data_IF_898754257693
#
_entry.id   IF_898754257693
#
_cell.length_a   1.000
_cell.length_b   1.000
_cell.length_c   1.000
_cell.angle_alpha   90.00
_cell.angle_beta   90.00
_cell.angle_gamma   90.00
#
_symmetry.space_group_name_H-M   'P 1'
#
loop_
_entity.id
_entity.type
_entity.pdbx_description
1 polymer ?
#
# COMPACT_ATOMS: atom_id res chain seq x y z
N UNK A 1 0.24 -23.88 45.23
CA UNK A 1 -0.16 -23.23 44.11
C UNK A 1 -0.84 -22.03 44.86
N UNK A 2 -0.34 -21.08 44.66
CA UNK A 2 -0.76 -20.05 45.55
C UNK A 2 -0.20 -18.25 44.57
N UNK A 3 -1.08 -17.60 43.87
CA UNK A 3 -0.87 -16.81 43.15
C UNK A 3 -2.14 -16.41 42.24
N UNK A 4 -3.22 -16.65 41.78
CA UNK A 4 -4.07 -15.98 40.92
C UNK A 4 -5.15 -15.39 42.24
N UNK A 5 -4.86 -14.13 42.03
CA UNK A 5 -5.58 -13.33 42.86
C UNK A 5 -6.49 -12.52 41.58
N UNK A 6 -7.08 -13.59 41.55
CA UNK A 6 -8.32 -13.10 40.47
C UNK A 6 -9.69 -11.92 41.18
N UNK A 7 -8.65 -10.79 40.91
CA UNK A 7 -9.61 -9.82 41.33
C UNK A 7 -11.08 -10.04 41.45
N UNK A 8 -11.70 -9.46 42.74
CA UNK A 8 -13.33 -9.93 42.71
C UNK A 8 -13.99 -9.05 41.61
N UNK A 9 -13.87 -8.10 41.14
CA UNK A 9 -14.54 -7.24 40.01
C UNK A 9 -13.81 -7.94 38.87
N UNK A 10 -13.65 -9.17 38.59
CA UNK A 10 -12.96 -9.95 37.48
C UNK A 10 -14.00 -11.01 37.58
N UNK A 11 -14.40 -11.29 38.58
CA UNK A 11 -15.27 -12.68 39.55
C UNK A 11 -16.86 -12.15 39.30
N UNK A 12 -17.23 -11.01 39.88
CA UNK A 12 -18.56 -10.30 39.77
C UNK A 12 -18.90 -9.92 38.11
N UNK A 13 -17.84 -9.71 37.21
CA UNK A 13 -17.77 -9.22 36.09
C UNK A 13 -18.36 -10.37 34.88
N UNK A 14 -17.58 -11.54 34.98
CA UNK A 14 -17.57 -13.15 34.52
C UNK A 14 -19.22 -13.78 35.17
N UNK A 15 -19.23 -13.56 36.44
CA UNK A 15 -20.59 -14.41 37.33
C UNK A 15 -21.88 -13.31 36.61
N UNK A 16 -21.97 -12.15 36.40
CA UNK A 16 -23.05 -11.25 35.75
C UNK A 16 -22.65 -11.47 34.77
N UNK A 17 -21.63 -11.54 33.85
CA UNK A 17 -22.34 -12.02 31.84
C UNK A 17 -22.64 -12.97 31.81
N UNK A 18 -22.65 -14.09 32.33
CA UNK A 18 -22.77 -15.54 32.29
C UNK A 18 -24.63 -15.47 33.40
N UNK A 19 -25.02 -14.38 33.84
CA UNK A 19 -26.31 -14.40 34.44
C UNK A 19 -27.22 -13.73 33.45
N UNK A 20 -26.56 -12.97 32.50
CA UNK A 20 -27.79 -12.32 31.20
C UNK A 20 -28.11 -13.56 30.00
N UNK A 21 -29.31 -13.18 29.88
CA UNK A 21 -29.65 -13.75 28.88
C UNK A 21 -29.01 -13.41 27.37
N UNK A 22 -28.68 -14.12 26.30
CA UNK A 22 -28.51 -13.63 24.52
C UNK A 22 -29.20 -12.11 24.39
N UNK A 23 -30.45 -12.48 24.33
CA UNK A 23 -30.96 -10.75 24.36
C UNK A 23 -30.82 -9.72 25.25
N UNK A 24 -30.63 -9.85 26.35
CA UNK A 24 -30.19 -9.06 27.54
C UNK A 24 -28.99 -8.64 27.20
N UNK A 25 -27.71 -9.25 26.92
CA UNK A 25 -26.33 -8.88 26.38
C UNK A 25 -26.86 -8.30 24.92
N UNK A 26 -27.58 -8.48 23.91
CA UNK A 26 -27.75 -7.74 22.69
C UNK A 26 -28.15 -6.60 22.87
N UNK A 27 -29.17 -6.47 23.64
CA UNK A 27 -29.68 -5.08 24.35
C UNK A 27 -28.68 -3.70 25.00
N UNK A 28 -28.21 -4.33 25.85
CA UNK A 28 -26.82 -3.69 26.28
C UNK A 28 -25.75 -3.03 24.89
N UNK A 29 -25.16 -4.10 24.29
CA UNK A 29 -24.18 -3.83 23.39
C UNK A 29 -25.07 -2.58 22.48
N UNK A 30 -26.48 -2.95 21.74
CA UNK A 30 -27.14 -2.13 21.18
C UNK A 30 -27.06 -0.74 21.71
N UNK A 31 -27.07 -0.46 23.16
CA UNK A 31 -27.24 1.19 24.08
C UNK A 31 -25.77 1.67 24.06
N UNK A 32 -24.83 0.53 23.97
CA UNK A 32 -23.40 0.71 24.00
C UNK A 32 -23.01 1.10 22.78
N UNK A 33 -23.50 0.91 21.50
CA UNK A 33 -22.88 1.31 19.99
C UNK A 33 -23.34 2.92 19.84
N UNK A 34 -24.61 2.75 20.43
CA UNK A 34 -25.48 4.15 19.87
C UNK A 34 -24.26 5.61 21.14
N UNK A 35 -24.09 4.79 21.72
CA UNK A 35 -23.24 5.79 22.79
C UNK A 35 -22.03 6.07 22.20
N UNK A 36 -21.44 5.23 21.58
CA UNK A 36 -20.19 5.15 20.63
C UNK A 36 -20.38 5.94 19.57
N UNK A 37 -21.81 5.63 18.74
CA UNK A 37 -21.87 6.75 17.45
C UNK A 37 -21.95 8.00 17.68
N UNK A 38 -22.33 8.58 18.81
CA UNK A 38 -22.45 9.88 19.37
C UNK A 38 -21.10 10.76 19.57
N UNK A 39 -19.77 10.05 19.66
CA UNK A 39 -18.80 10.52 19.85
C UNK A 39 -17.81 10.62 18.61
N UNK A 40 -17.05 11.31 18.46
CA UNK A 40 -16.00 11.57 17.29
C UNK A 40 -14.68 10.32 16.99
N UNK A 41 -13.99 9.95 16.44
CA UNK A 41 -12.96 9.62 16.52
C UNK A 41 -12.73 8.36 15.90
N UNK A 42 -11.80 7.95 15.63
CA UNK A 42 -11.59 6.18 15.15
C UNK A 42 -11.55 4.96 16.54
N UNK A 43 -10.62 5.65 17.03
CA UNK A 43 -11.26 4.22 19.02
C UNK A 43 -12.98 4.60 19.18
N UNK A 44 -14.01 5.67 18.86
CA UNK A 44 -15.29 5.41 18.92
C UNK A 44 -15.96 4.59 17.76
N UNK A 45 -15.56 4.71 16.44
CA UNK A 45 -16.10 4.40 15.42
C UNK A 45 -15.21 2.62 15.73
N UNK A 46 -14.53 1.81 16.39
CA UNK A 46 -13.57 0.76 16.49
C UNK A 46 -14.80 0.22 17.73
N UNK A 47 -14.99 1.32 19.12
CA UNK A 47 -15.83 0.69 19.94
C UNK A 47 -17.21 0.29 19.53
N UNK A 48 -17.89 1.45 19.00
CA UNK A 48 -19.31 1.08 18.15
C UNK A 48 -19.06 -0.23 17.31
N UNK A 49 -18.79 -0.65 15.99
CA UNK A 49 -17.95 -1.57 15.57
C UNK A 49 -18.54 -2.95 16.37
N UNK A 50 -17.49 -2.94 17.40
CA UNK A 50 -17.58 -4.22 18.19
C UNK A 50 -18.56 -4.40 18.78
N UNK A 51 -19.76 -3.20 19.29
CA UNK A 51 -20.68 -3.29 20.01
C UNK A 51 -21.63 -3.84 19.09
N UNK A 52 -22.03 -3.06 17.65
CA UNK A 52 -22.85 -3.66 16.92
C UNK A 52 -22.82 -5.33 16.52
N UNK A 53 -21.55 -5.11 16.20
CA UNK A 53 -21.05 -6.83 15.89
C UNK A 53 -21.90 -7.82 16.85
N UNK A 54 -21.99 -7.29 18.23
CA UNK A 54 -22.48 -8.07 19.26
C UNK A 54 -24.17 -7.84 19.48
N UNK A 55 -24.63 -7.13 19.21
CA UNK A 55 -25.89 -6.63 19.76
C UNK A 55 -26.97 -7.40 18.53
N UNK A 56 -26.59 -8.09 17.36
CA UNK A 56 -27.46 -9.17 15.94
C UNK A 56 -26.02 -9.01 14.84
N UNK A 57 -26.83 -9.51 13.75
CA UNK A 57 -26.07 -9.63 13.05
C UNK A 57 -25.22 -8.72 12.40
N UNK A 58 -24.05 -9.25 12.17
CA UNK A 58 -22.90 -8.19 11.52
C UNK A 58 -23.41 -7.15 10.38
N UNK A 59 -23.22 -5.65 10.53
CA UNK A 59 -23.90 -4.86 9.33
C UNK A 59 -22.68 -5.13 8.43
N UNK A 60 -22.92 -5.78 7.04
CA UNK A 60 -21.74 -5.21 6.36
C UNK A 60 -21.32 -3.71 5.55
N UNK A 61 -22.17 -3.82 5.20
CA UNK A 61 -22.25 -2.36 4.84
C UNK A 61 -21.53 -1.07 5.74
N UNK A 62 -22.06 -1.37 6.90
CA UNK A 62 -21.54 -0.50 8.05
C UNK A 62 -20.23 -0.42 8.38
N UNK A 63 -19.62 -1.97 7.81
CA UNK A 63 -17.96 -2.16 7.83
C UNK A 63 -17.44 -1.91 6.64
N UNK A 64 -17.81 -2.13 5.97
CA UNK A 64 -17.70 -1.47 4.75
C UNK A 64 -17.36 0.02 4.54
N UNK A 65 -18.16 0.96 4.94
CA UNK A 65 -17.85 2.06 5.41
C UNK A 65 -16.97 2.54 5.87
N UNK A 66 -16.73 1.91 7.82
CA UNK A 66 -16.04 2.40 8.50
C UNK A 66 -14.76 2.05 8.69
N UNK A 67 -14.46 0.90 8.21
CA UNK A 67 -13.25 -0.17 8.24
C UNK A 67 -12.04 0.04 7.60
N UNK A 68 -12.18 1.10 6.73
CA UNK A 68 -11.13 2.16 5.96
C UNK A 68 -9.85 2.96 7.29
N UNK A 69 -11.18 4.03 7.58
CA UNK A 69 -10.73 4.39 8.65
C UNK A 69 -9.94 4.16 9.78
N UNK A 70 -10.48 2.75 10.54
CA UNK A 70 -10.28 1.95 11.08
C UNK A 70 -8.56 1.45 10.92
N UNK A 71 -9.04 1.27 9.90
CA UNK A 71 -7.52 0.36 9.09
C UNK A 71 -6.27 1.46 9.02
N UNK A 72 -6.90 2.46 8.55
CA UNK A 72 -5.85 3.59 8.74
C UNK A 72 -5.01 3.94 9.70
N UNK A 73 -6.01 3.70 10.94
CA UNK A 73 -4.91 4.50 11.86
C UNK A 73 -4.76 2.94 13.22
N UNK A 74 -5.40 1.89 12.93
CA UNK A 74 -5.54 0.82 13.63
C UNK A 74 -5.82 -0.36 12.92
N UNK A 75 -4.67 -0.92 11.74
CA UNK A 75 -5.03 -2.11 11.02
C UNK A 75 -4.97 -3.04 12.00
N UNK A 76 -4.57 -3.81 13.17
CA UNK A 76 -4.88 -4.50 14.07
C UNK A 76 -6.40 -4.80 14.99
N UNK A 77 -6.83 -3.58 14.97
CA UNK A 77 -7.87 -3.19 15.41
C UNK A 77 -8.71 -3.61 14.51
N UNK A 78 -8.70 -2.64 13.10
CA UNK A 78 -9.50 -3.49 11.85
C UNK A 78 -10.05 -5.02 11.81
N UNK A 79 -8.42 -6.11 11.90
CA UNK A 79 -8.81 -6.91 11.99
C UNK A 79 -9.29 -7.79 12.54
N UNK A 80 -9.16 -7.28 14.22
CA UNK A 80 -10.20 -8.27 15.33
C UNK A 80 -11.43 -7.85 14.78
N UNK A 81 -11.72 -6.75 14.40
CA UNK A 81 -13.41 -6.57 13.79
C UNK A 81 -13.83 -7.19 12.71
N UNK A 82 -13.11 -7.23 11.75
CA UNK A 82 -13.09 -7.98 10.22
C UNK A 82 -13.40 -9.90 10.65
N UNK A 83 -12.75 -10.29 11.84
CA UNK A 83 -12.57 -11.82 11.93
C UNK A 83 -13.41 -11.56 13.24
N UNK A 84 -13.93 -10.65 13.73
CA UNK A 84 -15.19 -10.97 14.45
C UNK A 84 -17.16 -11.09 13.41
N UNK A 85 -16.55 -10.20 12.41
CA UNK A 85 -17.54 -10.15 11.91
C UNK A 85 -18.22 -11.82 11.01
N UNK A 86 -16.58 -12.16 10.29
CA UNK A 86 -16.69 -13.38 9.44
C UNK A 86 -17.02 -13.95 10.64
N UNK A 87 -16.38 -14.55 11.70
CA UNK A 87 -16.87 -15.68 12.66
C UNK A 87 -18.72 -15.36 12.89
N UNK A 88 -19.56 -14.38 12.70
CA UNK A 88 -21.19 -13.69 12.95
C UNK A 88 -21.96 -14.28 11.72
N UNK A 89 -21.22 -14.24 10.60
CA UNK A 89 -22.26 -13.80 9.01
C UNK A 89 -21.53 -14.89 7.90
N UNK A 90 -21.77 -15.25 7.61
CA UNK A 90 -21.52 -15.82 6.51
C UNK A 90 -21.62 -15.01 4.92
N UNK A 91 -21.49 -13.67 4.83
CA UNK A 91 -21.32 -13.06 3.98
C UNK A 91 -20.00 -12.97 3.16
N UNK A 92 -20.00 -13.33 2.36
CA UNK A 92 -18.96 -13.22 1.38
C UNK A 92 -18.19 -12.08 1.15
N UNK A 93 -18.79 -10.77 1.08
CA UNK A 93 -17.88 -9.61 1.28
C UNK A 93 -17.24 -9.31 2.01
N UNK A 94 -17.52 -9.96 3.86
CA UNK A 94 -16.65 -9.55 4.98
C UNK A 94 -15.65 -10.76 4.97
N UNK A 95 -15.96 -11.62 3.91
CA UNK A 95 -14.66 -12.45 3.74
C UNK A 95 -13.92 -12.11 2.88
N UNK A 96 -14.41 -11.66 1.81
CA UNK A 96 -13.68 -10.77 0.84
C UNK A 96 -12.38 -9.74 1.71
N UNK A 97 -13.16 -9.11 2.61
CA UNK A 97 -12.39 -7.49 3.34
C UNK A 97 -11.85 -8.52 4.50
N UNK A 98 -11.62 -9.49 4.57
CA UNK A 98 -11.12 -10.11 5.55
C UNK A 98 -9.42 -10.70 4.85
N UNK A 99 -9.94 -11.27 3.79
CA UNK A 99 -8.54 -11.52 2.79
C UNK A 99 -7.94 -10.38 2.37
N UNK A 100 -8.80 -9.22 1.82
CA UNK A 100 -8.28 -7.92 1.08
C UNK A 100 -7.39 -7.35 2.73
N UNK A 101 -8.01 -7.14 4.00
CA UNK A 101 -6.67 -6.83 4.69
C UNK A 101 -5.71 -7.71 5.43
N UNK A 102 -6.00 -9.37 5.20
CA UNK A 102 -4.39 -9.98 5.49
C UNK A 102 -3.74 -9.51 4.90
N UNK A 103 -4.17 -9.19 3.20
CA UNK A 103 -3.30 -9.46 2.28
C UNK A 103 -2.13 -8.03 2.12
N UNK A 104 -3.13 -6.92 2.42
CA UNK A 104 -2.60 -5.38 3.24
C UNK A 104 -1.76 -5.53 4.11
N UNK A 105 -1.87 -6.40 5.13
CA UNK A 105 -0.75 -6.47 6.25
C UNK A 105 0.29 -7.85 6.07
N UNK A 106 0.48 -8.32 4.79
CA UNK A 106 1.28 -9.12 4.71
C UNK A 106 1.08 -10.62 4.92
N UNK A 107 -0.19 -10.53 5.45
CA UNK A 107 -0.53 -11.89 6.69
C UNK A 107 -0.43 -13.07 5.58
N UNK A 108 0.17 -13.49 5.12
CA UNK A 108 -0.08 -14.51 3.76
C UNK A 108 -1.19 -15.96 4.12
N UNK A 109 -0.63 -16.25 5.20
CA UNK A 109 -1.18 -17.88 5.82
C UNK A 109 -2.76 -17.32 6.28
N UNK A 110 -3.35 -16.23 6.88
CA UNK A 110 -4.75 -15.66 7.62
C UNK A 110 -5.11 -15.32 6.04
N UNK A 111 -4.56 -15.11 5.25
CA UNK A 111 -5.24 -14.29 3.62
C UNK A 111 -5.59 -15.76 3.17
N UNK A 112 -4.84 -16.80 3.32
CA UNK A 112 -5.02 -18.32 2.13
C UNK A 112 -6.25 -18.58 2.78
N UNK A 113 -6.52 -18.12 4.22
CA UNK A 113 -7.67 -19.31 5.08
C UNK A 113 -8.64 -18.43 4.90
N UNK A 114 -8.87 -17.55 4.34
CA UNK A 114 -10.14 -16.90 3.83
C UNK A 114 -10.40 -16.60 2.61
N UNK A 115 -9.71 -16.67 2.02
CA UNK A 115 -9.39 -16.50 0.23
C UNK A 115 -9.93 -18.61 0.00
N UNK A 116 -9.31 -19.18 0.60
CA UNK A 116 -9.76 -21.10 0.12
C UNK A 116 -11.10 -21.29 0.52
N UNK A 117 -11.94 -20.22 1.36
CA UNK A 117 -13.55 -20.60 1.72
C UNK A 117 -13.96 -19.31 0.47
N UNK A 118 -13.86 -18.45 0.14
CA UNK A 118 -14.39 -17.61 -1.07
C UNK A 118 -15.01 -19.16 -2.00
N UNK A 119 -16.49 -18.38 -2.86
CA UNK A 119 -16.55 -19.04 -4.20
C UNK A 119 -15.64 -18.90 -5.26
N UNK A 120 -15.72 -19.69 -6.36
CA UNK A 120 -14.61 -19.46 -7.57
C UNK A 120 -15.20 -18.97 -8.02
N UNK A 121 -14.22 -17.78 -8.45
CA UNK A 121 -14.62 -16.26 -9.47
C UNK A 121 -13.61 -15.00 -9.44
N UNK A 122 -13.38 -14.91 -10.05
CA UNK A 122 -12.85 -13.68 -10.21
C UNK A 122 -12.17 -12.77 -9.03
N UNK A 123 -13.29 -12.64 -7.75
CA UNK A 123 -12.82 -12.23 -6.63
C UNK A 123 -11.67 -13.01 -6.04
N UNK A 124 -12.01 -14.10 -5.68
CA UNK A 124 -11.19 -15.19 -5.71
C UNK A 124 -9.89 -15.33 -6.22
N UNK A 125 -9.74 -15.06 -7.68
CA UNK A 125 -8.33 -15.35 -8.39
C UNK A 125 -7.84 -14.30 -8.10
N UNK A 126 -7.81 -12.84 -8.29
CA UNK A 126 -7.72 -11.60 -7.89
C UNK A 126 -6.73 -11.80 -6.40
N UNK A 127 -6.87 -12.21 -5.35
CA UNK A 127 -6.78 -12.27 -4.27
C UNK A 127 -6.04 -13.60 -4.20
N UNK A 128 -5.73 -14.67 -4.69
CA UNK A 128 -5.03 -16.09 -4.68
C UNK A 128 -4.09 -15.62 -5.91
N UNK A 129 -3.64 -14.43 -6.77
CA UNK A 129 -2.93 -13.63 -7.45
C UNK A 129 -1.94 -12.77 -6.34
N UNK A 130 -2.73 -12.30 -5.43
CA UNK A 130 -2.17 -11.21 -4.66
C UNK A 130 -0.89 -12.54 -3.33
N UNK A 131 -1.61 -13.35 -3.28
CA UNK A 131 -0.95 -14.47 -2.19
C UNK A 131 0.07 -14.82 -2.87
N UNK A 132 0.07 -15.20 -4.47
CA UNK A 132 1.25 -15.83 -5.13
C UNK A 132 2.06 -14.89 -5.06
N UNK A 133 1.79 -13.32 -5.66
CA UNK A 133 2.40 -12.35 -5.19
C UNK A 133 3.70 -12.30 -3.92
N UNK A 134 2.42 -12.63 -2.78
CA UNK A 134 4.00 -12.97 -1.52
C UNK A 134 4.31 -13.82 -1.49
N UNK A 135 4.04 -14.44 -1.34
CA UNK A 135 4.90 -16.14 -1.49
C UNK A 135 6.47 -15.80 -2.86
N UNK A 136 6.30 -14.94 -3.50
CA UNK A 136 7.44 -15.02 -4.71
C UNK A 136 6.80 -15.67 -6.22
N UNK A 137 5.45 -16.14 -6.04
CA UNK A 137 5.46 -16.93 -7.44
C UNK A 137 4.30 -15.85 -8.21
N UNK A 138 5.48 -15.28 -8.87
CA UNK A 138 4.87 -13.94 -9.92
C UNK A 138 4.35 -14.99 -11.40
N UNK A 139 4.88 -15.87 -11.51
CA UNK A 139 3.98 -16.49 -12.72
C UNK A 139 2.22 -17.10 -12.60
N UNK A 140 2.68 -17.87 -11.21
CA UNK A 140 0.95 -17.90 -10.90
C UNK A 140 0.06 -16.62 -10.78
N UNK A 141 0.77 -15.82 -10.51
CA UNK A 141 0.23 -14.60 -9.81
C UNK A 141 -0.51 -13.87 -11.11
N UNK A 142 0.08 -13.67 -12.40
CA UNK A 142 -0.12 -13.26 -13.61
C UNK A 142 -0.91 -13.83 -14.29
N UNK A 143 -0.85 -15.54 -14.08
CA UNK A 143 -1.63 -16.08 -14.85
C UNK A 143 -3.01 -16.07 -14.42
N UNK A 144 -3.60 -15.83 -12.54
CA UNK A 144 -4.50 -15.43 -11.90
C UNK A 144 -5.40 -14.26 -12.82
N UNK A 145 -4.39 -13.61 -12.35
CA UNK A 145 -4.95 -12.15 -12.60
C UNK A 145 -5.29 -11.46 -13.81
N UNK A 146 -4.76 -12.23 -15.22
CA UNK A 146 -5.03 -12.04 -16.20
C UNK A 146 -6.34 -12.90 -16.64
N UNK A 147 -6.46 -14.29 -16.24
CA UNK A 147 -7.76 -15.04 -16.40
C UNK A 147 -8.99 -14.09 -15.22
N UNK A 148 -8.28 -13.85 -14.15
CA UNK A 148 -9.67 -12.53 -13.45
C UNK A 148 -10.20 -11.83 -14.11
N UNK A 149 -9.32 -10.87 -14.54
CA UNK A 149 -9.62 -9.87 -15.75
C UNK A 149 -10.93 -9.69 -16.58
N UNK A 150 -10.24 -11.25 -17.39
CA UNK A 150 -11.65 -11.45 -18.32
C UNK A 150 -12.68 -11.50 -17.51
N UNK A 151 -12.56 -12.16 -16.60
CA UNK A 151 -13.92 -12.16 -16.12
C UNK A 151 -14.97 -10.91 -15.74
N UNK A 152 -13.83 -9.71 -15.24
CA UNK A 152 -14.38 -8.90 -14.40
C UNK A 152 -15.52 -8.08 -15.55
N UNK A 153 -16.61 -7.13 -14.73
CA UNK A 153 -17.17 -6.05 -15.00
C UNK A 153 -16.24 -5.02 -15.88
N UNK A 154 -16.47 -4.16 -17.08
CA UNK A 154 -16.21 -3.65 -17.44
C UNK A 154 -15.42 -2.71 -16.38
N UNK A 155 -15.95 -2.02 -15.39
CA UNK A 155 -15.46 -0.60 -14.73
C UNK A 155 -15.10 -1.59 -13.00
N UNK A 156 -14.87 -2.55 -13.23
CA UNK A 156 -14.01 -2.97 -12.09
C UNK A 156 -12.99 -3.53 -12.95
N UNK A 157 -12.66 -3.91 -14.07
CA UNK A 157 -11.43 -3.96 -15.08
C UNK A 157 -10.79 -3.07 -15.09
N UNK A 158 -11.22 -1.70 -15.56
CA UNK A 158 -10.47 -0.92 -15.32
C UNK A 158 -10.17 -0.63 -14.61
N UNK A 159 -10.72 -0.47 -13.19
CA UNK A 159 -9.86 -0.25 -11.65
C UNK A 159 -8.65 -1.49 -11.62
N UNK A 160 -8.92 -2.77 -11.69
CA UNK A 160 -8.00 -3.75 -11.60
C UNK A 160 -6.65 -3.35 -12.57
N UNK A 161 -6.93 -2.92 -13.84
CA UNK A 161 -6.43 -2.47 -14.99
C UNK A 161 -4.86 -1.19 -14.40
N UNK A 162 -5.75 -0.22 -13.75
CA UNK A 162 -4.95 0.68 -13.38
C UNK A 162 -3.89 0.30 -12.57
N UNK A 163 -4.68 -0.48 -11.67
CA UNK A 163 -3.93 -0.78 -10.32
C UNK A 163 -3.06 -1.65 -10.25
N UNK A 164 -2.90 -2.52 -11.60
CA UNK A 164 -1.64 -3.61 -11.93
C UNK A 164 -0.81 -2.73 -13.00
N UNK A 165 -1.66 -2.00 -13.44
CA UNK A 165 0.15 -0.83 -13.81
C UNK A 165 0.95 -0.15 -12.75
N UNK A 166 0.18 0.46 -11.83
CA UNK A 166 0.96 1.19 -10.81
C UNK A 166 2.01 0.14 -10.31
N UNK A 167 1.17 -1.26 -10.23
CA UNK A 167 1.83 -2.36 -9.47
C UNK A 167 3.20 -2.53 -9.88
N UNK A 168 2.77 -2.94 -11.44
CA UNK A 168 4.15 -3.36 -12.37
C UNK A 168 5.46 -2.43 -12.43
N UNK A 169 4.88 -0.62 -12.43
CA UNK A 169 5.73 -0.07 -12.46
C UNK A 169 6.47 0.29 -11.21
N UNK A 170 5.98 0.36 -10.09
CA UNK A 170 6.57 -0.17 -8.83
C UNK A 170 7.41 -1.12 -8.39
N UNK A 171 7.50 -2.65 -8.97
CA UNK A 171 7.74 -3.64 -8.87
C UNK A 171 9.54 -3.55 -9.57
N UNK A 172 10.07 -2.31 -8.99
CA UNK A 172 11.52 -2.49 -9.68
C UNK A 172 12.58 -1.77 -8.92
N UNK A 173 13.53 -2.24 -9.14
CA UNK A 173 14.67 -1.48 -8.45
C UNK A 173 14.93 0.16 -8.82
N UNK A 174 15.46 0.82 -7.72
CA UNK A 174 15.47 2.67 -8.69
C UNK A 174 16.52 2.44 -9.71
N UNK A 175 16.65 3.04 -10.79
CA UNK A 175 17.45 2.99 -12.11
C UNK A 175 16.40 3.21 -13.16
N UNK A 176 16.87 3.28 -14.42
CA UNK A 176 16.52 3.60 -15.54
C UNK A 176 15.19 2.00 -15.76
N UNK A 177 14.12 2.45 -16.21
CA UNK A 177 12.90 1.73 -16.79
C UNK A 177 13.66 1.21 -17.78
N UNK A 178 13.59 -0.75 -18.08
CA UNK A 178 13.92 -1.57 -19.32
C UNK A 178 12.91 -1.26 -20.41
N UNK A 179 13.46 -0.76 -21.18
CA UNK A 179 12.47 -0.82 -22.56
C UNK A 179 11.51 -1.05 -23.23
N UNK A 180 11.33 -2.95 -22.72
CA UNK A 180 10.62 -4.12 -22.76
C UNK A 180 8.84 -3.90 -21.84
N UNK A 181 9.29 -3.67 -20.14
CA UNK A 181 8.61 -2.93 -19.47
C UNK A 181 7.84 -1.62 -19.77
N UNK A 182 8.45 -0.81 -20.36
CA UNK A 182 7.60 0.55 -20.56
C UNK A 182 6.99 0.99 -21.76
N UNK A 183 7.44 -0.11 -22.80
CA UNK A 183 6.01 -0.78 -24.38
C UNK A 183 4.95 -1.34 -23.30
N UNK A 184 4.84 -2.20 -22.59
CA UNK A 184 4.01 -2.87 -22.18
C UNK A 184 3.52 -1.85 -20.74
N UNK A 185 3.77 -1.25 -20.30
CA UNK A 185 2.93 0.11 -19.50
C UNK A 185 2.21 0.76 -20.54
N UNK A 186 3.26 1.77 -21.58
CA UNK A 186 3.06 2.38 -22.15
C UNK A 186 1.41 1.78 -22.99
N UNK A 187 1.44 0.46 -23.66
CA UNK A 187 -0.21 0.25 -24.11
C UNK A 187 -0.76 0.03 -23.39
N UNK A 188 -0.61 -0.55 -22.34
CA UNK A 188 -1.43 -0.97 -20.83
C UNK A 188 -2.64 0.02 -20.71
N UNK A 189 -1.93 1.45 -20.44
CA UNK A 189 -2.07 3.00 -20.12
C UNK A 189 -3.26 3.31 -20.94
N UNK A 190 -3.08 2.74 -22.52
CA UNK A 190 -3.73 3.52 -23.53
C UNK A 190 -4.53 2.70 -23.73
N UNK A 191 -4.60 1.17 -23.22
CA UNK A 191 -6.11 0.52 -23.31
C UNK A 191 -6.97 0.75 -22.15
N UNK A 192 -6.65 1.37 -21.35
CA UNK A 192 -7.85 1.43 -20.46
C UNK A 192 -9.05 2.60 -20.91
N UNK A 193 -10.44 1.83 -20.94
CA UNK A 193 -11.10 2.02 -20.79
C UNK A 193 -11.79 3.09 -19.88
N UNK A 194 -11.75 4.08 -19.64
CA UNK A 194 -12.28 5.65 -19.02
C UNK A 194 -13.71 5.26 -18.70
N UNK A 195 -14.49 5.44 -19.92
CA UNK A 195 -15.96 5.56 -19.61
C UNK A 195 -16.57 4.84 -19.17
N UNK A 196 -16.14 3.48 -19.08
CA UNK A 196 -16.19 2.28 -18.62
C UNK A 196 -16.54 2.39 -16.81
N UNK A 197 -15.78 3.52 -16.17
CA UNK A 197 -15.88 3.65 -14.91
C UNK A 197 -16.86 4.95 -14.48
N UNK A 198 -17.95 4.64 -13.37
CA UNK A 198 -18.71 5.47 -12.72
C UNK A 198 -18.02 7.02 -12.99
N UNK A 199 -19.08 8.22 -13.03
CA UNK A 199 -18.31 9.34 -13.10
C UNK A 199 -17.33 9.57 -12.06
N UNK A 200 -17.75 9.15 -10.73
CA UNK A 200 -17.33 9.56 -9.09
C UNK A 200 -16.04 8.76 -9.44
N UNK A 201 -15.47 8.26 -10.11
CA UNK A 201 -14.01 7.61 -10.24
C UNK A 201 -13.10 8.07 -11.76
N UNK A 202 -13.66 8.51 -12.42
CA UNK A 202 -13.23 9.31 -13.73
C UNK A 202 -11.99 9.73 -13.72
N UNK A 203 -11.98 10.94 -12.48
CA UNK A 203 -11.01 11.77 -12.06
C UNK A 203 -9.98 11.63 -11.29
N UNK A 204 -9.82 10.57 -10.41
CA UNK A 204 -9.44 9.76 -9.73
C UNK A 204 -8.24 9.12 -10.81
N UNK A 205 -9.38 7.95 -11.70
CA UNK A 205 -8.33 6.75 -12.62
C UNK A 205 -7.66 7.53 -13.48
N UNK A 206 -8.16 8.76 -14.25
CA UNK A 206 -7.21 9.89 -15.04
C UNK A 206 -6.28 10.21 -14.00
N UNK A 207 -6.32 11.12 -13.19
CA UNK A 207 -5.24 11.28 -12.34
C UNK A 207 -4.02 10.08 -12.26
N UNK A 208 -4.46 8.98 -11.78
CA UNK A 208 -3.53 7.75 -11.29
C UNK A 208 -2.83 7.59 -13.06
N UNK A 209 -3.81 7.50 -14.18
CA UNK A 209 -3.30 7.01 -15.37
C UNK A 209 -1.65 8.54 -15.79
N UNK A 210 -2.42 9.43 -14.95
CA UNK A 210 -1.20 10.89 -15.62
C UNK A 210 -0.37 10.73 -15.05
N UNK A 211 -0.04 10.39 -13.60
CA UNK A 211 0.97 10.41 -12.50
C UNK A 211 1.75 9.32 -13.16
N UNK A 212 1.62 8.34 -13.95
CA UNK A 212 1.94 7.12 -14.37
C UNK A 212 2.70 6.99 -15.57
N UNK A 213 2.14 8.10 -16.51
CA UNK A 213 2.43 8.56 -17.69
C UNK A 213 3.55 9.65 -17.31
N UNK A 214 3.56 10.60 -16.71
CA UNK A 214 4.35 11.16 -16.27
C UNK A 214 5.71 11.00 -15.91
N UNK A 215 6.04 9.50 -14.95
CA UNK A 215 6.92 8.71 -14.31
C UNK A 215 7.68 8.13 -15.26
N UNK A 216 6.53 7.49 -16.45
CA UNK A 216 7.41 6.65 -17.57
C UNK A 216 7.90 7.49 -19.19
N UNK A 217 7.25 8.71 -19.10
CA UNK A 217 8.28 9.78 -19.69
C UNK A 217 9.33 10.32 -19.22
N UNK A 218 9.73 10.60 -17.62
CA UNK A 218 10.92 10.80 -17.05
C UNK A 218 11.97 9.43 -17.58
N UNK A 219 11.28 8.53 -16.75
CA UNK A 219 12.20 7.26 -17.28
C UNK A 219 12.50 6.86 -18.44
N UNK A 220 11.93 7.37 -19.19
CA UNK A 220 12.31 6.86 -21.03
C UNK A 220 13.18 8.11 -21.54
N UNK A 221 12.95 9.49 -20.80
CA UNK A 221 13.50 10.80 -21.49
C UNK A 221 12.54 11.43 -22.33
N UNK A 222 11.62 11.13 -22.62
CA UNK A 222 9.92 11.57 -23.88
C UNK A 222 10.15 12.80 -22.58
N UNK A 223 10.75 13.98 -23.10
CA UNK A 223 10.91 15.26 -22.22
C UNK A 223 9.19 16.15 -23.01
N UNK A 224 8.74 15.81 -24.29
CA UNK A 224 7.22 16.13 -24.04
C UNK A 224 5.92 15.68 -23.66
N UNK A 225 6.16 14.25 -23.78
CA UNK A 225 5.08 13.51 -22.96
C UNK A 225 5.23 13.71 -21.17
N UNK A 226 6.67 14.26 -20.80
CA UNK A 226 6.61 14.39 -19.28
C UNK A 226 6.18 16.05 -18.98
N UNK A 227 6.08 16.96 -19.92
CA UNK A 227 5.91 18.04 -20.29
C UNK A 227 3.96 18.31 -20.09
N UNK A 228 3.54 17.33 -21.08
CA UNK A 228 2.06 17.20 -21.59
C UNK A 228 1.66 16.69 -20.55
N UNK A 229 2.04 15.39 -19.46
CA UNK A 229 1.10 14.90 -18.32
C UNK A 229 1.16 15.84 -17.13
N UNK A 230 2.27 16.34 -16.91
CA UNK A 230 2.23 17.49 -16.24
C UNK A 230 1.84 18.55 -16.16
N UNK A 231 1.16 19.33 -17.18
CA UNK A 231 0.17 20.01 -17.51
C UNK A 231 -1.10 19.40 -17.01
N UNK A 232 -1.24 18.22 -17.37
CA UNK A 232 -2.90 17.71 -17.10
C UNK A 232 -2.60 17.86 -15.79
N UNK A 233 -1.78 17.00 -14.79
CA UNK A 233 -1.97 16.79 -13.60
C UNK A 233 -2.39 18.59 -12.82
N UNK A 234 -1.85 19.65 -13.65
CA UNK A 234 -1.63 20.46 -12.79
C UNK A 234 -2.66 21.11 -12.88
N UNK A 235 -3.66 20.96 -14.50
CA UNK A 235 -5.00 21.44 -14.81
C UNK A 235 -6.23 20.88 -14.11
N UNK A 236 -5.59 19.63 -13.34
CA UNK A 236 -6.42 18.93 -12.08
C UNK A 236 -6.33 18.87 -10.86
N UNK A 237 -5.15 19.37 -10.31
CA UNK A 237 -5.02 19.52 -9.30
C UNK A 237 -4.99 21.25 -9.09
N UNK A 238 -4.70 22.11 -9.59
CA UNK A 238 -4.50 23.14 -9.32
C UNK A 238 -3.01 23.97 -9.25
N UNK A 239 -2.09 24.91 -10.01
CA UNK A 239 -0.62 24.99 -10.28
C UNK A 239 0.14 25.27 -8.69
N UNK A 240 -1.01 25.11 -7.44
CA UNK A 240 -0.49 25.29 -6.09
C UNK A 240 -0.51 24.22 -5.04
N UNK A 241 -0.43 23.10 -6.00
CA UNK A 241 -1.27 21.93 -5.29
C UNK A 241 0.39 21.37 -4.51
N UNK A 242 0.32 20.91 -3.41
CA UNK A 242 1.78 20.47 -2.82
C UNK A 242 2.27 19.29 -4.07
N UNK A 243 1.37 18.26 -4.48
CA UNK A 243 2.22 17.54 -5.49
C UNK A 243 2.96 18.40 -6.86
N UNK A 244 2.80 19.13 -6.93
CA UNK A 244 3.04 20.30 -8.43
C UNK A 244 4.89 20.30 -7.74
N UNK A 245 5.51 20.56 -6.75
CA UNK A 245 6.62 20.62 -5.98
C UNK A 245 7.23 19.51 -6.68
N UNK A 246 6.64 18.26 -6.45
CA UNK A 246 7.24 17.20 -6.76
C UNK A 246 7.30 16.55 -7.69
N UNK A 247 6.63 16.71 -8.72
CA UNK A 247 6.42 16.59 -10.23
C UNK A 247 7.73 17.30 -10.93
N UNK A 248 7.71 18.56 -10.23
CA UNK A 248 8.93 19.58 -10.87
C UNK A 248 10.36 18.93 -10.29
N UNK A 249 10.52 18.71 -9.21
CA UNK A 249 11.72 18.05 -8.91
C UNK A 249 12.22 16.82 -9.34
N UNK A 250 11.05 15.77 -9.67
CA UNK A 250 11.66 14.91 -10.44
C UNK A 250 11.86 15.33 -11.97
N UNK A 251 11.32 16.07 -12.35
CA UNK A 251 11.45 16.51 -13.72
C UNK A 251 12.84 17.04 -13.99
N UNK A 252 13.31 17.69 -12.77
CA UNK A 252 14.46 18.44 -12.74
C UNK A 252 15.60 17.25 -12.22
N UNK A 253 15.67 15.96 -11.54
CA UNK A 253 16.40 15.44 -11.16
C UNK A 253 16.35 13.89 -12.37
N UNK A 254 15.85 14.37 -13.45
CA UNK A 254 15.66 13.69 -14.73
C UNK A 254 16.61 13.84 -15.95
N UNK A 255 16.55 15.00 -15.34
CA UNK A 255 17.78 16.05 -16.63
C UNK A 255 19.13 15.74 -16.17
N UNK A 256 19.83 15.04 -15.97
CA UNK A 256 20.27 14.24 -15.82
C UNK A 256 22.18 14.58 -16.77
N UNK A 257 23.11 15.18 -16.45
CA UNK A 257 24.29 15.59 -17.44
C UNK A 257 24.95 14.58 -16.61
N UNK A 258 26.12 14.16 -17.62
CA UNK A 258 27.52 12.79 -17.53
C UNK A 258 26.77 11.72 -16.06
N UNK A 259 25.28 11.98 -16.16
CA UNK A 259 24.59 10.60 -15.18
C UNK A 259 24.39 11.02 -13.91
N UNK A 260 24.82 12.62 -13.43
CA UNK A 260 24.46 13.02 -12.02
C UNK A 260 23.35 14.52 -12.66
N UNK A 261 22.14 14.76 -12.05
CA UNK A 261 21.40 15.54 -11.94
C UNK A 261 22.33 17.27 -11.56
N UNK A 262 21.92 18.37 -11.55
CA UNK A 262 22.70 19.59 -12.10
C UNK A 262 22.27 20.27 -10.01
N UNK A 263 23.47 21.28 -9.72
CA UNK A 263 23.03 21.39 -8.91
C UNK A 263 22.11 22.16 -8.06
N UNK A 264 21.30 22.85 -9.18
CA UNK A 264 20.14 23.67 -8.69
C UNK A 264 19.02 22.13 -8.42
N UNK A 265 18.96 21.00 -9.10
CA UNK A 265 18.12 20.51 -8.88
C UNK A 265 18.50 19.86 -7.41
N UNK A 266 19.80 19.19 -7.06
CA UNK A 266 20.23 19.12 -5.81
C UNK A 266 19.99 20.12 -5.25
N UNK A 267 19.48 21.43 -5.06
CA UNK A 267 19.74 22.42 -4.17
C UNK A 267 18.23 22.52 -3.40
N UNK A 268 17.46 22.65 -4.93
CA UNK A 268 15.89 22.64 -4.72
C UNK A 268 15.47 21.10 -3.68
N UNK A 269 16.20 20.17 -3.63
CA UNK A 269 16.08 18.57 -3.42
C UNK A 269 15.92 18.73 -2.03
N UNK A 270 17.00 19.38 -1.62
CA UNK A 270 17.15 19.77 -0.23
C UNK A 270 17.29 20.49 0.14
N UNK A 271 15.94 21.69 -0.06
CA UNK A 271 14.87 22.40 0.35
C UNK A 271 13.50 21.95 0.62
N UNK A 272 13.14 20.93 -0.26
CA UNK A 272 11.73 19.82 -0.66
C UNK A 272 12.21 19.11 0.77
N UNK A 273 13.45 18.13 1.01
CA UNK A 273 13.74 17.35 2.11
C UNK A 273 13.23 18.19 3.61
N UNK A 274 14.10 19.39 3.50
CA UNK A 274 14.18 19.90 4.71
C UNK A 274 12.73 20.36 5.27
N UNK A 275 11.73 21.03 4.28
CA UNK A 275 10.70 21.19 4.38
C UNK A 275 9.68 20.39 4.66
N UNK A 276 9.97 19.04 4.39
CA UNK A 276 8.69 17.58 4.36
C UNK A 276 8.68 17.20 5.49
N UNK A 277 7.74 17.85 6.12
CA UNK A 277 6.92 16.75 7.44
C UNK A 277 6.99 15.37 7.51
N UNK A 278 6.05 14.98 6.46
CA UNK A 278 5.33 13.65 5.65
C UNK A 278 6.56 12.79 5.34
N UNK A 279 6.90 11.78 6.63
CA UNK A 279 8.12 10.50 6.38
C UNK A 279 7.98 9.94 5.31
N UNK A 280 6.60 9.54 4.68
CA UNK A 280 6.57 9.10 3.31
C UNK A 280 7.43 9.67 2.15
N UNK A 281 6.79 11.30 1.89
CA UNK A 281 7.25 11.75 1.07
C UNK A 281 8.50 11.82 1.21
N UNK A 282 9.20 12.41 2.32
CA UNK A 282 10.74 12.38 2.29
C UNK A 282 11.05 11.31 2.04
N UNK A 283 11.10 10.41 2.12
CA UNK A 283 11.84 9.24 1.91
C UNK A 283 11.68 9.10 0.51
N UNK A 284 10.59 9.25 -0.25
CA UNK A 284 10.65 9.30 -1.50
C UNK A 284 11.74 10.50 -2.42
N UNK A 285 11.30 11.65 -1.71
CA UNK A 285 12.46 12.52 -2.25
C UNK A 285 13.78 12.16 -2.21
N UNK A 286 14.21 11.71 -0.70
CA UNK A 286 15.79 11.22 -1.10
C UNK A 286 16.18 10.30 -1.62
N UNK A 287 15.59 9.38 -1.92
CA UNK A 287 15.30 8.16 -2.79
C UNK A 287 15.84 8.54 -4.25
N UNK A 288 14.71 9.58 -4.85
CA UNK A 288 15.34 10.03 -6.19
C UNK A 288 16.04 10.83 -6.34
N UNK A 289 16.56 11.78 -5.19
CA UNK A 289 17.73 12.06 -5.09
C UNK A 289 19.13 11.70 -5.14
N UNK A 290 19.05 10.50 -4.27
CA UNK A 290 19.99 9.61 -4.63
C UNK A 290 20.11 8.89 -5.80
N UNK A 291 19.04 8.41 -6.49
CA UNK A 291 19.23 7.93 -7.87
C UNK A 291 19.79 8.55 -8.91
N UNK A 292 19.45 9.88 -8.55
CA UNK A 292 19.77 10.99 -9.59
C UNK A 292 21.30 11.52 -9.35
N UNK A 293 22.06 11.19 -8.06
CA UNK A 293 23.34 12.02 -7.61
C UNK A 293 24.27 11.60 -8.13
N UNK A 294 24.68 9.96 -8.82
CA UNK A 294 25.66 9.81 -8.71
C UNK A 294 26.48 8.90 -7.49
N UNK A 295 27.10 9.92 -7.37
CA UNK A 295 28.01 10.08 -6.28
C UNK A 295 27.08 10.95 -5.20
N UNK A 296 26.53 10.00 -4.14
CA UNK A 296 25.86 11.30 -3.25
C UNK A 296 26.68 12.36 -2.12
N UNK A 297 26.46 13.71 -2.08
CA UNK A 297 26.85 14.03 -1.30
C UNK A 297 26.67 13.67 0.40
N UNK A 298 27.00 14.18 0.93
CA UNK A 298 27.31 13.71 2.91
C UNK A 298 26.15 14.41 3.18
N UNK A 299 25.31 15.38 3.14
CA UNK A 299 24.09 16.07 3.78
C UNK A 299 23.20 14.50 3.35
N UNK A 300 23.22 14.54 1.57
CA UNK A 300 22.05 13.09 1.39
C UNK A 300 22.34 12.27 1.93
N UNK A 301 23.34 11.50 2.08
CA UNK A 301 23.60 10.19 2.90
C UNK A 301 23.32 10.55 4.28
N UNK A 302 23.41 11.82 5.43
CA UNK A 302 22.90 11.90 6.19
C UNK A 302 21.59 12.12 6.60
N UNK A 303 20.56 12.73 5.44
CA UNK A 303 19.47 12.67 5.34
C UNK A 303 18.57 11.45 5.31
N UNK A 304 19.46 10.31 4.40
CA UNK A 304 18.43 9.18 4.60
C UNK A 304 19.15 8.47 5.72
N UNK A 305 19.98 8.76 6.79
CA UNK A 305 20.50 7.85 8.02
C UNK A 305 19.45 9.16 9.07
N UNK A 306 18.96 9.79 8.53
CA UNK A 306 17.51 10.41 9.47
C UNK A 306 16.42 9.70 9.36
N UNK A 307 16.29 9.05 8.53
CA UNK A 307 14.91 8.63 7.90
C UNK A 307 14.77 6.78 8.20
N UNK A 308 16.43 6.57 8.59
CA UNK A 308 16.53 5.13 8.27
C UNK A 308 16.21 4.29 10.02
N UNK A 309 15.84 5.43 10.96
CA UNK A 309 15.71 4.96 12.52
C UNK A 309 13.88 5.03 12.73
N UNK A 310 13.17 5.78 11.62
CA UNK A 310 12.02 6.45 11.37
C UNK A 310 10.75 5.31 11.33
N UNK A 311 9.63 4.82 12.47
CA UNK A 311 8.77 3.73 12.10
C UNK A 311 8.24 4.01 10.40
N UNK A 312 7.85 3.18 9.71
CA UNK A 312 7.13 2.81 8.89
C UNK A 312 5.83 1.78 9.04
N UNK A 313 4.45 2.37 8.69
CA UNK A 313 3.71 1.37 8.75
C UNK A 313 3.68 0.50 8.03
N UNK A 314 4.55 -0.94 8.48
CA UNK A 314 4.37 -1.74 7.65
C UNK A 314 3.31 -2.99 7.40
N UNK A 315 2.13 -2.46 7.85
CA UNK A 315 0.76 -2.87 8.08
C UNK A 315 0.49 -2.16 6.38
N UNK A 316 0.88 -1.40 5.71
CA UNK A 316 0.49 -0.66 4.70
C UNK A 316 1.54 -1.08 3.41
N UNK A 317 0.81 -1.48 2.32
CA UNK A 317 1.58 -2.48 1.14
C UNK A 317 2.63 -1.32 0.23
N UNK A 318 2.33 0.01 0.46
CA UNK A 318 3.56 1.44 0.31
C UNK A 318 4.10 1.44 1.08
N UNK A 319 4.12 1.03 2.78
CA UNK A 319 5.12 1.69 3.72
C UNK A 319 6.14 0.43 3.29
N UNK A 320 5.68 -1.12 3.22
CA UNK A 320 6.41 -1.85 3.24
C UNK A 320 7.71 -1.53 1.70
N UNK A 321 6.77 -1.20 0.81
CA UNK A 321 7.78 -0.88 -0.33
C UNK A 321 9.19 0.58 0.05
N UNK A 322 8.19 1.48 0.80
CA UNK A 322 9.11 2.38 0.88
C UNK A 322 10.26 1.38 1.93
N UNK A 323 10.18 0.57 2.77
CA UNK A 323 10.81 0.19 3.57
C UNK A 323 11.85 -0.84 3.20
N UNK A 324 11.35 -1.35 2.16
CA UNK A 324 12.38 -2.64 1.14
C UNK A 324 13.41 -1.29 0.36
N UNK A 325 13.14 -0.83 -0.65
CA UNK A 325 13.83 0.32 -1.24
C UNK A 325 14.61 1.30 0.11
N UNK A 326 14.60 1.26 1.07
CA UNK A 326 15.35 1.68 2.42
C UNK A 326 16.43 1.26 2.87
N UNK A 327 16.29 -0.06 3.03
CA UNK A 327 17.46 -0.85 3.03
C UNK A 327 18.12 -1.48 1.59
N UNK A 328 17.51 -1.20 0.35
CA UNK A 328 18.20 -1.17 -0.85
C UNK A 328 19.41 -0.16 -0.60
N UNK A 329 18.98 0.86 -0.74
CA UNK A 329 19.77 2.16 -0.23
C UNK A 329 21.10 2.55 0.63
N UNK A 330 20.73 1.85 1.87
CA UNK A 330 21.70 1.48 2.89
C UNK A 330 22.80 0.31 2.54
N UNK A 331 22.18 -0.62 1.48
CA UNK A 331 23.38 -1.37 1.39
C UNK A 331 24.58 -1.01 -0.50
N UNK A 332 23.29 0.15 -0.84
CA UNK A 332 24.18 0.77 -1.73
C UNK A 332 25.32 1.97 -1.13
N UNK A 333 24.51 3.01 0.22
CA UNK A 333 25.80 3.84 0.69
C UNK A 333 26.59 3.15 2.01
N UNK A 334 26.36 2.04 2.47
CA UNK A 334 27.30 0.82 3.35
C UNK A 334 27.51 -0.08 2.73
N UNK A 335 28.62 0.26 2.20
CA UNK A 335 29.33 -1.01 1.78
C UNK A 335 30.11 -2.15 2.13
N UNK A 336 30.50 -1.51 3.41
CA UNK A 336 30.64 -3.44 4.94
C UNK A 336 29.63 -4.06 5.09
N UNK A 337 28.38 -3.49 5.38
CA UNK A 337 27.16 -4.02 5.34
C UNK A 337 26.01 -4.62 4.06
N UNK A 338 26.79 -4.22 3.06
CA UNK A 338 25.86 -4.23 1.62
C UNK A 338 24.94 -5.81 1.31
N UNK A 339 25.43 -7.14 1.65
CA UNK A 339 25.17 -8.09 1.67
C UNK A 339 24.11 -7.88 2.91
N UNK A 340 23.92 -8.07 3.82
CA UNK A 340 23.15 -8.01 5.19
C UNK A 340 21.46 -7.09 4.77
N UNK A 341 22.63 -6.09 4.48
CA UNK A 341 21.48 -4.81 4.24
C UNK A 341 20.36 -5.45 2.63
N UNK A 342 20.32 -5.77 1.65
CA UNK A 342 20.25 -6.47 0.41
C UNK A 342 19.59 -7.60 1.06
N UNK A 343 20.12 -8.74 1.56
CA UNK A 343 19.11 -9.63 2.15
C UNK A 343 18.25 -9.16 2.77
N UNK A 344 18.00 -8.55 3.63
CA UNK A 344 16.60 -7.26 4.02
C UNK A 344 15.84 -6.47 3.39
N UNK A 345 16.31 -6.70 2.57
CA UNK A 345 15.34 -5.58 1.19
C UNK A 345 15.21 -6.70 0.36
N UNK A 346 15.74 -7.88 -0.24
CA UNK A 346 14.88 -9.02 -0.63
C UNK A 346 13.89 -9.78 0.64
N UNK A 347 13.84 -9.60 1.20
CA UNK A 347 12.59 -10.47 2.25
C UNK A 347 11.94 -9.41 2.21
N UNK A 348 11.89 -7.93 2.35
CA UNK A 348 10.60 -6.86 2.31
C UNK A 348 10.42 -6.45 1.03
N UNK A 349 10.89 -6.49 0.19
CA UNK A 349 10.52 -6.41 -1.38
C UNK A 349 9.24 -7.55 -1.73
N UNK A 350 9.83 -9.08 -1.49
CA UNK A 350 8.89 -10.10 -1.23
C UNK A 350 7.30 -9.75 -0.58
N UNK A 351 7.34 -9.39 0.36
CA UNK A 351 6.18 -9.12 1.53
C UNK A 351 5.73 -7.98 0.44
N UNK A 352 6.24 -7.17 -0.03
CA UNK A 352 5.52 -6.02 -0.53
C UNK A 352 4.84 -6.16 -1.74
N UNK A 353 4.71 -7.32 -2.43
CA UNK A 353 4.20 -7.81 -3.58
C UNK A 353 5.47 -7.32 -5.35
N UNK A 354 6.68 -7.53 -4.59
CA UNK A 354 7.89 -6.69 -5.34
C UNK A 354 8.64 -7.38 -5.48
N UNK A 355 8.61 -8.68 -6.59
CA UNK A 355 9.36 -9.93 -7.03
C UNK A 355 10.23 -9.75 -7.77
N UNK A 356 9.95 -8.94 -9.02
CA UNK A 356 11.02 -8.51 -9.97
C UNK A 356 12.05 -7.78 -9.64
N UNK A 357 11.63 -6.51 -8.33
CA UNK A 357 12.80 -6.17 -7.42
C UNK A 357 13.74 -6.67 -6.77
N UNK A 358 12.78 -7.78 -6.14
CA UNK A 358 13.71 -9.06 -5.49
C UNK A 358 14.76 -9.49 -5.87
N UNK A 359 14.10 -10.09 -7.26
CA UNK A 359 14.86 -11.14 -8.16
C UNK A 359 16.17 -10.50 -8.81
N UNK A 360 16.00 -9.09 -9.48
CA UNK A 360 16.59 -8.15 -9.78
C UNK A 360 17.73 -8.06 -8.58
N UNK A 361 17.74 -8.08 -7.74
CA UNK A 361 18.83 -7.43 -6.40
C UNK A 361 19.09 -8.83 -5.60
N UNK A 362 18.82 -10.00 -6.04
CA UNK A 362 19.62 -11.70 -5.79
C UNK A 362 20.68 -11.58 -6.72
N UNK A 363 20.00 -10.83 -8.02
CA UNK A 363 21.04 -11.03 -9.30
C UNK A 363 21.82 -9.92 -9.14
N UNK A 364 21.74 -9.69 -8.51
CA UNK A 364 23.11 -8.16 -8.28
C UNK A 364 23.93 -9.01 -7.20
N UNK A 365 23.44 -9.38 -6.50
CA UNK A 365 24.09 -9.88 -4.54
C UNK A 365 25.18 -11.25 -5.83
N UNK A 366 24.21 -11.75 -6.50
CA UNK A 366 25.18 -13.10 -6.57
C UNK A 366 26.17 -12.63 -7.77
N UNK A 367 25.83 -11.71 -8.88
CA UNK A 367 26.92 -11.35 -9.58
C UNK A 367 28.05 -10.19 -8.66
N UNK A 368 28.12 -10.05 -7.61
CA UNK A 368 28.99 -8.94 -6.78
C UNK A 368 30.10 -10.03 -6.08
N UNK A 369 29.70 -10.91 -5.60
CA UNK A 369 30.38 -12.75 -5.71
C UNK A 369 31.73 -13.24 -6.11
#
# INVERSE_FOLDING_TARGET
WSGLMVEPHHLIRNVRRGSWSDEQTATLHSEAARKWASRDGVRARRMEGHHLLHSGEPDSEWLAEHLPSITEQDSAAAAVLIEQAVGLSDDESLRETAADLALERGEAEIAESHIENLSVGAARKLRSARLARLRGDSRTADEMETSALAELPPSERARRTISSLVRSYDDRLPGPIGAGLAGELAKGIEAVDLSALPESDRSAASLALELLRHRLALDTGDVPAAARARSALESALGPNHPHMAMLDLRAQLASRTDGRASDEAMASARSLIESCDELPERIRIIHATLESSGNPPDWLVKAHFSIATESLREDLAMHRRLCAQRWYWRGVLESERRLSHWHEAISRFRTAECNTAASELLQMMTSSI
#
